data_IF_675200517031
#
_entry.id   IF_675200517031
#
_cell.length_a   1.000
_cell.length_b   1.000
_cell.length_c   1.000
_cell.angle_alpha   90.00
_cell.angle_beta   90.00
_cell.angle_gamma   90.00
#
_symmetry.space_group_name_H-M   'P 1'
#
loop_
_entity.id
_entity.type
_entity.pdbx_description
1 polymer ?
#
# COMPACT_ATOMS: atom_id res chain seq x y z
N UNK A 1 1.31 -3.79 -25.50
CA UNK A 1 2.23 -2.04 -24.89
C UNK A 1 3.56 -2.74 -24.37
N UNK A 2 4.64 -2.06 -24.68
CA UNK A 2 6.16 -2.37 -23.99
C UNK A 2 5.82 -1.01 -22.90
N UNK A 3 6.16 -1.55 -21.51
CA UNK A 3 6.64 -0.65 -20.73
C UNK A 3 7.61 0.48 -21.22
N UNK A 4 6.78 1.73 -20.47
CA UNK A 4 7.50 2.44 -20.70
C UNK A 4 9.02 2.32 -20.33
N UNK A 5 10.05 3.31 -20.38
CA UNK A 5 11.22 2.99 -19.87
C UNK A 5 11.18 3.90 -18.63
N UNK A 6 11.85 3.50 -17.32
CA UNK A 6 11.61 3.47 -15.94
C UNK A 6 12.31 5.15 -15.84
N UNK A 7 13.10 5.32 -16.10
CA UNK A 7 13.12 7.15 -16.62
C UNK A 7 12.37 8.20 -16.71
N UNK A 8 11.22 7.72 -18.20
CA UNK A 8 10.36 8.82 -18.34
C UNK A 8 8.79 8.37 -17.36
N UNK A 9 9.03 7.69 -16.65
CA UNK A 9 8.24 7.05 -15.47
C UNK A 9 7.88 8.07 -14.36
N UNK A 10 9.82 8.06 -13.72
CA UNK A 10 9.90 9.52 -12.86
C UNK A 10 10.01 10.20 -13.45
N UNK A 11 10.26 11.35 -14.37
CA UNK A 11 9.69 12.38 -14.53
C UNK A 11 8.27 12.66 -14.46
N UNK A 12 7.43 11.41 -15.05
CA UNK A 12 5.97 12.21 -14.71
C UNK A 12 5.53 11.60 -13.60
N UNK A 13 6.23 11.32 -12.94
CA UNK A 13 5.93 11.21 -11.36
C UNK A 13 6.63 12.29 -10.63
N UNK A 14 7.38 13.02 -11.02
CA UNK A 14 7.88 14.57 -10.60
C UNK A 14 7.12 15.44 -11.18
N UNK A 15 6.80 15.90 -12.33
CA UNK A 15 5.99 16.43 -12.81
C UNK A 15 4.28 16.48 -11.93
N UNK A 16 3.95 15.47 -11.65
CA UNK A 16 3.00 15.75 -11.04
C UNK A 16 2.96 16.12 -9.78
N UNK A 17 3.90 15.59 -9.04
CA UNK A 17 4.46 16.35 -7.83
C UNK A 17 4.29 17.56 -7.65
N UNK A 18 4.61 17.99 -8.72
CA UNK A 18 5.04 19.74 -9.19
C UNK A 18 3.97 20.01 -9.49
N UNK A 19 2.96 19.74 -10.44
CA UNK A 19 1.70 19.94 -10.67
C UNK A 19 0.52 20.00 -9.25
N UNK A 20 0.95 19.39 -8.21
CA UNK A 20 0.52 19.01 -6.96
C UNK A 20 0.89 19.92 -5.66
N UNK A 21 1.95 20.89 -5.97
CA UNK A 21 2.99 21.79 -5.08
C UNK A 21 3.33 20.60 -4.24
N UNK A 22 3.70 19.29 -4.27
CA UNK A 22 4.44 18.29 -3.71
C UNK A 22 5.83 18.99 -3.34
N UNK A 23 6.48 18.99 -4.81
CA UNK A 23 7.92 19.29 -5.38
C UNK A 23 7.71 21.00 -5.84
N UNK A 24 9.18 21.44 -5.57
CA UNK A 24 9.04 22.94 -6.66
C UNK A 24 9.60 22.70 -7.82
N UNK A 25 8.98 23.12 -9.10
CA UNK A 25 10.22 23.24 -10.01
C UNK A 25 11.50 23.92 -9.92
N UNK A 26 12.57 23.21 -11.06
CA UNK A 26 13.63 23.73 -11.26
C UNK A 26 13.73 25.46 -11.45
N UNK A 27 14.27 26.52 -11.20
CA UNK A 27 14.42 27.51 -11.63
C UNK A 27 14.33 27.59 -13.48
N UNK A 28 13.71 28.69 -13.97
CA UNK A 28 13.44 29.00 -15.39
C UNK A 28 15.32 29.19 -15.80
N UNK A 29 15.24 28.19 -16.73
CA UNK A 29 16.83 28.59 -17.29
C UNK A 29 17.71 27.96 -16.61
N UNK A 30 17.54 26.72 -15.96
CA UNK A 30 18.61 25.82 -15.14
C UNK A 30 19.05 25.08 -16.28
N UNK A 31 20.54 24.76 -16.58
CA UNK A 31 21.05 24.13 -17.10
C UNK A 31 20.76 22.13 -16.50
N UNK A 32 21.38 21.31 -17.53
CA UNK A 32 20.38 20.10 -16.96
C UNK A 32 21.09 19.65 -15.35
N UNK A 33 22.65 19.76 -15.28
CA UNK A 33 22.80 19.33 -13.68
C UNK A 33 22.46 20.20 -12.72
N UNK A 34 22.17 21.79 -12.85
CA UNK A 34 21.51 22.00 -11.95
C UNK A 34 20.24 21.84 -11.28
N UNK A 35 19.62 21.43 -12.83
CA UNK A 35 18.23 20.84 -12.72
C UNK A 35 18.16 19.76 -11.73
N UNK A 36 18.95 18.21 -11.95
CA UNK A 36 18.70 17.72 -11.10
C UNK A 36 19.11 17.47 -9.98
N UNK A 37 20.03 18.66 -9.38
CA UNK A 37 20.64 18.64 -7.53
C UNK A 37 19.27 19.55 -7.37
N UNK A 38 18.81 20.11 -8.06
CA UNK A 38 17.37 20.83 -7.45
C UNK A 38 16.23 19.92 -7.09
N UNK A 39 16.59 18.96 -7.96
CA UNK A 39 15.21 17.91 -8.22
C UNK A 39 15.90 16.80 -6.52
N UNK A 40 17.17 16.79 -6.62
CA UNK A 40 17.13 15.98 -5.55
C UNK A 40 17.31 16.66 -4.28
N UNK A 41 17.48 17.96 -4.01
CA UNK A 41 17.03 18.88 -2.92
C UNK A 41 15.85 18.73 -2.59
N UNK A 42 15.23 18.95 -3.08
CA UNK A 42 13.38 18.94 -3.19
C UNK A 42 13.04 17.70 -2.62
N UNK A 43 13.58 16.16 -2.95
CA UNK A 43 13.45 15.27 -2.57
C UNK A 43 13.68 15.08 -1.66
N UNK A 44 14.97 15.27 -1.18
CA UNK A 44 15.71 15.34 0.14
C UNK A 44 14.56 16.26 1.06
N UNK A 45 14.29 17.63 1.15
CA UNK A 45 13.44 18.26 1.72
C UNK A 45 11.86 17.24 1.65
N UNK A 46 11.36 17.20 0.35
CA UNK A 46 10.78 15.82 1.29
C UNK A 46 10.14 15.04 2.07
N UNK A 47 11.42 14.08 1.69
CA UNK A 47 11.79 12.94 2.91
C UNK A 47 11.83 13.71 4.38
N UNK A 48 12.71 14.89 4.47
CA UNK A 48 12.85 14.96 5.64
C UNK A 48 11.61 15.87 6.44
N UNK A 49 10.66 16.64 5.42
CA UNK A 49 9.69 17.01 5.91
C UNK A 49 8.43 15.68 6.33
N UNK A 50 8.85 14.71 5.21
CA UNK A 50 7.93 13.31 6.04
C UNK A 50 8.18 12.60 7.06
N UNK A 51 9.36 12.27 7.36
CA UNK A 51 9.64 12.02 8.33
C UNK A 51 9.61 12.85 9.80
N UNK A 52 9.98 14.14 9.88
CA UNK A 52 9.37 15.32 10.77
C UNK A 52 7.48 15.07 10.86
N UNK A 53 7.06 15.09 10.40
CA UNK A 53 5.42 14.94 9.81
C UNK A 53 4.99 13.44 11.07
N UNK A 54 5.92 12.27 10.85
CA UNK A 54 5.53 11.12 11.59
C UNK A 54 5.80 11.07 12.85
N UNK A 55 7.15 11.88 12.97
CA UNK A 55 7.04 12.46 15.13
C UNK A 55 6.60 13.51 15.65
N UNK A 56 5.86 14.00 14.59
CA UNK A 56 4.72 15.23 15.29
C UNK A 56 3.63 14.97 15.19
N UNK A 57 2.89 14.08 14.97
CA UNK A 57 1.97 13.16 14.74
C UNK A 57 1.54 12.26 15.50
N UNK A 58 2.81 11.75 15.95
CA UNK A 58 3.24 10.66 17.91
C UNK A 58 2.83 11.25 18.82
N UNK A 59 2.78 12.70 18.84
CA UNK A 59 2.53 13.42 20.42
C UNK A 59 1.33 14.05 20.36
N UNK A 60 0.66 13.97 19.27
CA UNK A 60 -0.63 14.52 19.35
C UNK A 60 -1.78 14.00 19.06
N UNK A 61 -1.41 12.44 18.66
CA UNK A 61 -2.64 11.27 18.46
C UNK A 61 -2.83 10.98 19.45
N UNK A 62 -4.62 10.54 19.68
CA UNK A 62 -5.30 9.71 20.59
C UNK A 62 -4.91 8.37 20.69
N UNK A 63 -4.79 8.14 22.03
CA UNK A 63 -4.07 6.22 21.95
C UNK A 63 -5.76 5.69 21.56
N UNK A 64 -6.51 6.16 21.38
CA UNK A 64 -7.85 5.19 21.04
C UNK A 64 -8.28 5.98 19.54
N UNK A 65 -8.70 5.66 18.99
CA UNK A 65 -9.28 6.38 17.32
C UNK A 65 -10.49 6.45 17.44
N UNK A 66 -11.20 7.68 17.32
CA UNK A 66 -12.49 7.95 17.00
C UNK A 66 -13.40 7.70 15.75
N UNK A 67 -12.43 8.14 14.52
CA UNK A 67 -12.98 7.54 13.33
C UNK A 67 -12.27 6.49 12.46
N UNK A 68 -12.80 5.79 11.47
CA UNK A 68 -11.97 4.95 11.14
C UNK A 68 -10.74 5.05 10.09
N UNK A 69 -10.70 6.88 9.42
CA UNK A 69 -9.60 7.42 9.31
C UNK A 69 -8.41 7.25 9.85
N UNK A 70 -8.80 7.72 11.66
CA UNK A 70 -7.45 8.03 12.75
C UNK A 70 -7.27 6.66 12.77
N UNK A 71 -8.18 5.39 12.82
CA UNK A 71 -8.02 4.29 13.42
C UNK A 71 -6.41 3.98 12.23
N UNK A 72 -6.88 4.01 10.96
CA UNK A 72 -6.08 3.39 10.17
C UNK A 72 -4.48 4.34 9.92
N UNK A 73 -5.13 5.51 10.41
CA UNK A 73 -3.51 6.47 10.73
C UNK A 73 -2.69 5.76 11.59
N UNK A 74 -3.47 5.98 12.63
CA UNK A 74 -2.75 4.78 13.86
C UNK A 74 -2.05 3.90 13.57
N UNK A 75 -2.86 2.65 13.25
CA UNK A 75 -2.01 1.21 12.27
C UNK A 75 -1.14 1.65 11.94
N UNK A 76 -1.28 2.50 10.65
CA UNK A 76 0.02 2.94 9.52
C UNK A 76 0.80 3.59 10.35
N UNK A 77 1.30 4.12 11.05
CA UNK A 77 1.71 4.79 11.88
C UNK A 77 3.03 4.29 12.57
N UNK A 78 2.30 3.04 13.37
CA UNK A 78 3.59 1.98 13.60
C UNK A 78 4.30 1.32 13.17
N UNK A 79 3.87 1.17 11.53
CA UNK A 79 4.68 0.44 11.07
C UNK A 79 6.23 1.24 10.08
N UNK A 80 5.19 2.71 10.17
CA UNK A 80 5.61 3.65 9.25
C UNK A 80 6.92 4.03 10.51
N UNK A 81 7.01 4.22 11.48
CA UNK A 81 7.56 4.33 12.60
C UNK A 81 8.99 3.86 12.38
N UNK A 82 8.31 2.19 12.53
CA UNK A 82 9.15 1.73 12.31
C UNK A 82 10.99 1.58 10.84
N UNK A 83 10.05 2.02 10.33
CA UNK A 83 10.59 1.94 9.20
C UNK A 83 11.64 3.43 9.05
N UNK A 84 11.29 4.45 9.39
CA UNK A 84 11.50 5.79 9.58
C UNK A 84 13.08 6.02 10.24
N UNK A 85 13.31 5.46 11.48
CA UNK A 85 14.38 4.84 12.19
C UNK A 85 15.81 4.37 11.06
N UNK A 86 15.48 3.00 10.12
CA UNK A 86 16.63 2.79 9.24
C UNK A 86 16.73 3.42 8.34
N UNK A 87 15.71 4.60 7.24
CA UNK A 87 15.52 5.23 6.91
C UNK A 87 16.08 6.90 6.86
N UNK A 88 16.17 7.20 8.61
CA UNK A 88 16.87 8.58 8.51
C UNK A 88 18.35 8.17 8.89
N UNK A 89 18.74 6.89 9.09
CA UNK A 89 19.86 6.24 9.39
C UNK A 89 20.69 6.09 8.25
N UNK A 90 19.96 5.84 7.47
CA UNK A 90 20.33 5.64 5.52
C UNK A 90 20.70 7.07 5.02
N UNK A 91 19.84 7.63 5.28
CA UNK A 91 19.52 9.38 4.73
C UNK A 91 21.32 10.17 5.45
N UNK A 92 21.29 9.92 6.39
CA UNK A 92 22.45 10.31 7.21
C UNK A 92 23.73 9.76 6.41
N UNK A 93 23.91 8.78 6.70
CA UNK A 93 25.41 7.59 6.41
C UNK A 93 25.11 7.50 4.71
N UNK A 94 24.56 7.46 4.02
CA UNK A 94 24.36 6.90 2.72
C UNK A 94 23.68 7.89 1.71
N UNK A 95 23.75 9.20 1.34
CA UNK A 95 22.87 10.32 0.84
C UNK A 95 22.76 9.97 -0.49
N UNK A 96 24.02 9.10 -1.38
CA UNK A 96 23.60 8.83 -2.60
C UNK A 96 22.57 7.31 -2.41
N UNK A 97 22.72 6.70 -1.14
CA UNK A 97 21.55 5.34 -1.51
C UNK A 97 20.38 5.77 -1.64
N UNK A 98 19.90 6.92 -1.26
CA UNK A 98 18.20 7.65 -1.41
C UNK A 98 17.55 7.51 -2.49
N UNK A 99 18.09 8.03 -3.88
CA UNK A 99 17.88 7.93 -5.09
C UNK A 99 17.47 6.34 -5.20
N UNK A 100 18.35 5.61 -5.52
CA UNK A 100 18.38 4.03 -5.62
C UNK A 100 17.02 3.46 -4.82
N UNK A 101 17.01 3.94 -3.40
CA UNK A 101 15.71 3.22 -2.92
C UNK A 101 14.37 3.54 -2.93
N UNK A 102 14.73 4.99 -3.28
CA UNK A 102 13.24 5.45 -4.11
C UNK A 102 12.48 4.52 -4.85
N UNK A 103 13.84 4.25 -5.65
CA UNK A 103 13.69 3.74 -7.01
C UNK A 103 13.09 1.93 -7.07
N UNK A 104 14.40 1.72 -6.94
CA UNK A 104 13.77 -0.20 -6.82
C UNK A 104 13.41 -0.42 -5.18
N UNK A 105 13.37 0.33 -4.27
CA UNK A 105 12.98 -0.39 -3.02
C UNK A 105 11.85 0.47 -1.94
N UNK A 106 10.78 0.99 -2.79
CA UNK A 106 9.72 1.64 -2.37
C UNK A 106 8.78 1.28 -0.94
N UNK A 107 8.76 -0.15 -0.51
CA UNK A 107 8.57 -0.84 0.43
C UNK A 107 9.23 -0.44 1.99
N UNK A 108 11.05 0.16 1.32
CA UNK A 108 10.98 0.13 2.59
C UNK A 108 10.98 1.58 3.42
N UNK A 109 10.39 2.31 2.29
CA UNK A 109 10.27 4.16 2.70
C UNK A 109 8.94 3.72 3.58
N UNK A 110 9.31 4.97 4.65
CA UNK A 110 7.79 5.65 5.06
C UNK A 110 6.61 5.93 4.15
N UNK A 111 5.73 5.58 3.93
CA UNK A 111 4.42 6.16 3.39
C UNK A 111 4.36 6.99 3.03
N UNK A 112 5.11 8.08 3.88
CA UNK A 112 5.01 9.78 3.69
C UNK A 112 6.06 10.21 2.77
N UNK A 113 6.84 9.40 2.64
CA UNK A 113 8.03 9.59 1.60
C UNK A 113 7.94 8.66 0.21
N UNK A 114 6.42 8.83 -0.24
CA UNK A 114 6.19 7.61 -1.37
C UNK A 114 5.67 8.78 -2.60
N UNK A 115 5.88 9.23 -3.74
CA UNK A 115 5.36 9.52 -4.28
C UNK A 115 3.60 9.69 -4.91
N UNK A 116 2.28 10.02 -5.19
CA UNK A 116 1.10 9.59 -5.47
C UNK A 116 0.96 8.81 -6.59
N UNK A 117 1.91 8.95 -7.82
CA UNK A 117 1.79 8.36 -8.93
C UNK A 117 2.66 7.12 -8.36
N UNK A 118 3.71 7.12 -7.49
CA UNK A 118 4.48 5.43 -7.39
C UNK A 118 3.34 4.78 -6.28
N UNK A 119 2.33 5.64 -5.67
CA UNK A 119 1.70 4.61 -4.67
C UNK A 119 0.24 3.57 -5.73
N UNK A 120 -0.10 4.61 -6.60
CA UNK A 120 -1.12 4.30 -8.05
C UNK A 120 -0.43 2.79 -8.45
N UNK A 121 0.75 2.82 -8.90
CA UNK A 121 1.65 2.07 -9.77
C UNK A 121 2.10 0.92 -8.94
N UNK A 122 2.18 1.22 -7.31
CA UNK A 122 2.29 0.04 -5.98
C UNK A 122 0.74 -0.96 -6.49
N UNK A 123 -0.14 0.25 -6.05
CA UNK A 123 -1.84 -0.65 -6.25
C UNK A 123 -1.83 -1.16 -7.03
N UNK A 124 -1.61 -0.64 -8.64
CA UNK A 124 -2.05 -1.69 -9.67
C UNK A 124 -1.59 -2.46 -9.98
N UNK A 125 -0.10 -2.25 -9.49
CA UNK A 125 0.90 -3.59 -9.75
C UNK A 125 0.51 -4.79 -8.69
N UNK A 126 -0.44 -4.58 -7.58
CA UNK A 126 -1.14 -5.19 -6.88
C UNK A 126 -2.25 -6.25 -7.36
N UNK A 127 -3.01 -5.74 -7.89
CA UNK A 127 -4.12 -6.07 -8.99
C UNK A 127 -3.66 -7.04 -9.89
N UNK A 128 -3.33 -6.45 -10.45
CA UNK A 128 -2.32 -7.14 -11.98
C UNK A 128 -1.75 -8.81 -11.36
N UNK A 129 -1.10 -8.42 -9.99
CA UNK A 129 -1.18 -9.78 -9.71
C UNK A 129 -1.59 -10.92 -9.33
N UNK A 130 -2.85 -9.86 -8.24
CA UNK A 130 -3.95 -11.27 -8.27
C UNK A 130 -4.95 -11.11 -9.11
N UNK A 131 -4.64 -10.81 -10.50
CA UNK A 131 -5.41 -11.45 -11.92
C UNK A 131 -4.45 -12.12 -12.30
N UNK A 132 -2.76 -11.72 -12.34
CA UNK A 132 -2.18 -13.39 -12.75
C UNK A 132 -2.10 -14.92 -11.56
N UNK A 133 -2.84 -14.48 -10.81
CA UNK A 133 -2.87 -15.56 -9.81
C UNK A 133 -4.31 -16.17 -10.03
N UNK A 134 -5.36 -15.88 -10.45
CA UNK A 134 -6.59 -16.07 -10.95
C UNK A 134 -6.44 -18.18 -10.90
N UNK A 135 -5.63 -18.00 -12.29
CA UNK A 135 -5.68 -19.63 -12.40
C UNK A 135 -5.53 -20.57 -11.13
N UNK A 136 -4.00 -20.42 -10.56
CA UNK A 136 -3.80 -21.01 -9.03
C UNK A 136 -4.71 -20.66 -7.89
N UNK A 137 -5.14 -19.68 -7.84
CA UNK A 137 -6.61 -19.34 -7.19
C UNK A 137 -7.37 -20.37 -7.21
N UNK A 138 -8.12 -20.61 -7.96
CA UNK A 138 -9.40 -21.23 -8.53
C UNK A 138 -8.98 -22.79 -8.26
N UNK A 139 -7.46 -23.16 -8.80
CA UNK A 139 -7.06 -24.60 -8.33
C UNK A 139 -6.92 -24.23 -6.95
N UNK A 140 -6.98 -23.25 -6.27
CA UNK A 140 -6.40 -23.80 -4.88
C UNK A 140 -7.63 -23.51 -3.44
N UNK A 141 -8.70 -23.33 -4.50
CA UNK A 141 -10.12 -23.31 -3.82
C UNK A 141 -10.55 -24.84 -4.47
N UNK A 142 -10.52 -25.36 -5.41
CA UNK A 142 -11.41 -26.41 -5.46
C UNK A 142 -10.28 -27.94 -4.81
N UNK A 143 -9.07 -27.28 -4.30
CA UNK A 143 -7.81 -28.23 -3.31
C UNK A 143 -8.74 -27.99 -1.68
N UNK A 144 -9.35 -26.89 -1.42
CA UNK A 144 -10.19 -26.64 -0.32
C UNK A 144 -11.20 -27.28 -0.02
N UNK A 145 -12.16 -27.52 -1.09
CA UNK A 145 -13.57 -27.73 -1.40
C UNK A 145 -13.50 -29.83 -1.25
N UNK A 146 -12.14 -29.53 -1.35
CA UNK A 146 -12.23 -31.26 -1.50
C UNK A 146 -11.19 -32.09 -0.52
N UNK A 147 -10.35 -31.00 0.47
CA UNK A 147 -9.62 -31.36 1.08
C UNK A 147 -10.61 -31.54 2.56
N UNK A 148 -10.27 -32.72 3.00
CA UNK A 148 -10.24 -33.22 4.43
C UNK A 148 -9.35 -32.69 5.33
N UNK A 149 -8.68 -31.93 5.17
CA UNK A 149 -7.74 -31.03 6.06
C UNK A 149 -7.20 -30.06 5.53
N UNK A 150 -7.68 -29.24 5.99
CA UNK A 150 -6.66 -27.62 5.55
C UNK A 150 -6.12 -26.67 5.82
N UNK A 151 -5.09 -27.88 6.73
CA UNK A 151 -3.87 -27.39 7.51
C UNK A 151 -2.58 -27.76 5.98
N UNK A 152 -2.92 -29.03 5.24
CA UNK A 152 -2.24 -29.44 4.01
C UNK A 152 -1.68 -28.05 3.00
N UNK A 153 -2.72 -27.28 3.09
CA UNK A 153 -3.08 -25.95 1.72
C UNK A 153 -1.91 -25.07 2.18
N UNK A 154 -1.33 -24.76 3.19
CA UNK A 154 -0.48 -24.18 3.63
C UNK A 154 1.16 -24.38 3.16
N UNK A 155 0.90 -26.34 2.77
CA UNK A 155 2.21 -26.50 2.42
C UNK A 155 2.61 -25.98 0.77
N UNK A 156 1.88 -26.01 0.11
CA UNK A 156 2.25 -25.63 -1.54
C UNK A 156 2.70 -24.50 -1.64
N UNK A 157 3.84 -23.98 -2.11
CA UNK A 157 4.47 -22.57 -2.47
C UNK A 157 3.89 -21.59 -3.27
N UNK A 158 2.73 -22.25 -3.94
CA UNK A 158 1.99 -22.02 -5.43
C UNK A 158 0.24 -21.12 -4.84
N UNK A 159 0.07 -22.47 -4.01
CA UNK A 159 -1.43 -22.02 -3.24
C UNK A 159 -1.01 -20.83 -2.44
N UNK A 160 0.06 -20.47 -1.65
CA UNK A 160 0.23 -19.87 -0.79
C UNK A 160 0.66 -18.61 -1.48
N UNK A 161 1.64 -18.70 -2.40
CA UNK A 161 1.49 -17.56 -3.38
C UNK A 161 0.38 -16.46 -3.89
N UNK A 162 -0.03 -17.64 -4.30
CA UNK A 162 -1.66 -16.87 -5.03
C UNK A 162 -2.58 -15.63 -3.46
N UNK A 163 -2.86 -16.72 -2.49
CA UNK A 163 -3.46 -16.25 -1.23
C UNK A 163 -3.04 -14.81 -1.23
N UNK A 164 -1.12 -14.48 -1.40
CA UNK A 164 -0.95 -13.49 -0.97
C UNK A 164 -0.39 -12.23 -1.75
N UNK A 165 -1.09 -12.96 -3.65
CA UNK A 165 -1.13 -12.43 -4.12
C UNK A 165 -2.65 -11.61 -4.40
N UNK A 166 -3.87 -12.38 -3.51
CA UNK A 166 -5.12 -11.84 -3.85
C UNK A 166 -5.32 -10.52 -3.05
N UNK A 167 -4.71 -10.81 -1.68
CA UNK A 167 -4.91 -10.01 -0.81
C UNK A 167 -3.49 -8.38 -0.38
N UNK A 168 -2.54 -8.53 -1.37
CA UNK A 168 -1.53 -7.88 -1.95
C UNK A 168 -1.27 -7.98 -1.02
N UNK A 169 -0.64 -9.24 -0.35
CA UNK A 169 0.36 -9.04 1.14
C UNK A 169 2.23 -9.13 0.27
N UNK A 170 2.58 -8.97 0.76
CA UNK A 170 4.05 -8.44 0.75
C UNK A 170 4.57 -9.83 1.09
N UNK A 171 5.65 -10.06 0.09
CA UNK A 171 6.48 -11.84 0.25
C UNK A 171 7.56 -11.30 0.99
N UNK A 172 7.85 -10.03 1.31
CA UNK A 172 9.28 -9.83 2.04
C UNK A 172 9.05 -9.46 3.70
N UNK A 173 9.60 -10.28 4.69
CA UNK A 173 9.45 -9.36 5.94
C UNK A 173 10.20 -11.48 6.84
N UNK A 174 9.67 -11.37 7.99
CA UNK A 174 9.98 -12.63 9.49
C UNK A 174 9.07 -13.26 8.12
N UNK A 175 9.37 -14.58 7.69
CA UNK A 175 8.46 -15.56 7.47
C UNK A 175 7.91 -16.60 9.02
N UNK A 176 7.21 -15.99 9.99
CA UNK A 176 6.26 -16.84 10.52
C UNK A 176 5.40 -17.69 9.60
N UNK A 177 4.79 -18.54 10.39
CA UNK A 177 3.83 -19.25 9.40
C UNK A 177 3.06 -18.49 8.32
N UNK A 178 2.85 -19.36 7.16
CA UNK A 178 1.94 -18.61 6.61
C UNK A 178 0.42 -17.66 6.78
N UNK A 179 -0.67 -18.90 7.38
CA UNK A 179 -1.20 -18.91 8.05
C UNK A 179 -1.42 -17.48 8.98
N UNK A 180 -0.36 -17.25 10.08
CA UNK A 180 -0.17 -16.33 10.83
C UNK A 180 -0.42 -14.85 10.08
N UNK A 181 0.24 -15.04 8.76
CA UNK A 181 -0.03 -13.44 8.18
C UNK A 181 -1.49 -13.31 7.34
N UNK A 182 -2.00 -14.31 7.05
CA UNK A 182 -3.37 -13.84 6.50
C UNK A 182 -4.08 -14.33 8.05
N UNK A 183 -3.67 -14.76 8.58
CA UNK A 183 -4.40 -14.00 9.96
C UNK A 183 -4.88 -12.80 10.39
N UNK A 184 -3.83 -12.19 10.55
CA UNK A 184 -3.19 -11.25 10.63
C UNK A 184 -4.11 -10.09 10.17
N UNK A 185 -4.10 -10.62 8.61
CA UNK A 185 -4.85 -9.95 7.39
C UNK A 185 -6.37 -9.90 7.54
N UNK A 186 -6.89 -11.01 7.96
CA UNK A 186 -7.71 -11.14 8.47
C UNK A 186 -8.85 -10.29 9.62
N UNK A 187 -7.77 -10.22 10.51
CA UNK A 187 -8.02 -9.44 12.05
C UNK A 187 -8.12 -7.69 11.50
N UNK A 188 -7.65 -7.62 10.74
CA UNK A 188 -7.35 -6.31 9.70
C UNK A 188 -8.53 -6.25 8.94
N UNK A 189 -8.75 -6.94 8.13
CA UNK A 189 -10.72 -6.58 7.43
C UNK A 189 -11.74 -6.95 8.46
N UNK A 190 -11.93 -7.33 9.63
CA UNK A 190 -12.79 -7.71 10.40
C UNK A 190 -12.79 -6.42 11.17
N UNK A 191 -11.94 -5.61 11.85
CA UNK A 191 -11.68 -4.29 11.97
C UNK A 191 -12.20 -3.09 11.38
N UNK A 192 -11.63 -3.55 10.30
CA UNK A 192 -12.04 -2.49 9.12
C UNK A 192 -13.85 -2.59 8.88
N UNK A 193 -14.12 -3.42 8.35
CA UNK A 193 -15.58 -3.57 8.43
C UNK A 193 -16.49 -3.38 9.07
N UNK A 194 -16.11 -3.65 10.51
CA UNK A 194 -16.96 -2.77 12.03
C UNK A 194 -16.93 -1.38 11.65
N UNK A 195 -15.77 -0.59 11.16
CA UNK A 195 -15.53 0.59 10.98
C UNK A 195 -16.44 1.10 9.90
N UNK A 196 -16.23 -0.07 8.72
CA UNK A 196 -17.29 0.75 7.59
C UNK A 196 -18.40 0.50 7.93
N UNK A 197 -19.10 -0.35 8.67
CA UNK A 197 -20.30 -0.74 9.22
C UNK A 197 -21.15 0.47 9.81
N UNK A 198 -19.81 1.33 10.70
CA UNK A 198 -20.44 2.46 11.66
C UNK A 198 -20.51 3.46 10.89
N UNK A 199 -19.38 3.97 9.83
CA UNK A 199 -19.30 5.19 9.46
C UNK A 199 -20.47 5.45 8.06
N UNK A 200 -20.17 3.78 7.41
CA UNK A 200 -20.92 3.83 6.18
C UNK A 200 -19.80 3.94 5.08
N UNK A 201 -20.43 3.39 3.45
CA UNK A 201 -19.03 3.12 2.82
C UNK A 201 -19.53 4.80 1.79
N UNK A 202 -20.46 5.61 2.22
CA UNK A 202 -20.78 6.38 1.28
C UNK A 202 -19.66 7.75 1.75
N UNK A 203 -18.80 8.10 2.82
CA UNK A 203 -18.26 8.85 3.31
C UNK A 203 -16.66 8.41 2.79
N UNK A 204 -16.29 7.14 2.20
CA UNK A 204 -15.00 7.21 1.69
C UNK A 204 -15.11 7.98 0.60
N UNK A 205 -13.97 8.27 -0.26
CA UNK A 205 -13.26 9.04 -1.30
C UNK A 205 -13.39 7.58 -2.13
N UNK A 206 -12.90 7.63 -3.75
CA UNK A 206 -13.21 6.79 -4.41
C UNK A 206 -11.84 5.92 -4.32
N UNK A 207 -10.49 6.85 -4.17
CA UNK A 207 -9.10 6.30 -4.06
C UNK A 207 -9.24 5.08 -2.65
N UNK A 208 -10.46 5.66 -1.46
CA UNK A 208 -10.18 4.99 -0.25
C UNK A 208 -11.47 3.63 -0.57
N UNK A 209 -12.25 3.78 -1.51
CA UNK A 209 -13.26 2.38 -2.21
C UNK A 209 -12.23 1.43 -2.59
N UNK A 210 -11.23 2.09 -3.53
CA UNK A 210 -10.76 1.76 -4.51
C UNK A 210 -9.66 0.25 -3.47
N UNK A 211 -9.20 1.34 -2.74
CA UNK A 211 -8.03 0.54 -1.47
C UNK A 211 -8.70 -0.72 -0.77
N UNK A 212 -9.91 -0.20 -0.51
CA UNK A 212 -11.05 -1.05 0.57
C UNK A 212 -10.89 -2.12 -0.35
N UNK A 213 -11.98 -2.26 -1.29
CA UNK A 213 -11.52 -3.39 -2.26
C UNK A 213 -10.63 -4.03 -2.76
N UNK A 214 -9.80 -3.83 -3.22
CA UNK A 214 -8.65 -4.40 -3.42
C UNK A 214 -7.70 -5.12 -2.17
N UNK A 215 -8.12 -5.28 -0.73
CA UNK A 215 -7.48 -5.24 0.24
C UNK A 215 -8.51 -6.28 1.01
N UNK A 216 -9.64 -6.73 0.38
CA UNK A 216 -10.25 -7.65 0.72
C UNK A 216 -10.56 -8.81 -0.79
N UNK A 217 -9.49 -8.72 -1.46
CA UNK A 217 -9.00 -9.48 -2.47
C UNK A 217 -10.66 -9.24 -3.95
N UNK A 218 -10.98 -8.09 -3.64
CA UNK A 218 -12.02 -7.96 -4.95
C UNK A 218 -11.60 -6.81 -5.99
N UNK A 219 -10.48 -6.08 -6.26
CA UNK A 219 -10.07 -5.38 -7.11
C UNK A 219 -10.21 -5.86 -8.31
N UNK A 220 -10.87 -6.93 -9.01
CA UNK A 220 -11.31 -7.25 -10.29
C UNK A 220 -12.39 -6.45 -10.97
N UNK A 221 -13.22 -5.73 -10.47
CA UNK A 221 -14.18 -5.29 -10.57
C UNK A 221 -13.50 -3.97 -11.25
N UNK A 222 -14.45 -3.17 -12.05
CA UNK A 222 -14.57 -1.80 -12.50
C UNK A 222 -14.57 -0.53 -11.44
N UNK A 223 -13.68 0.27 -11.49
CA UNK A 223 -14.09 1.55 -10.10
C UNK A 223 -15.29 1.78 -10.15
N UNK A 224 -16.18 1.87 -10.77
CA UNK A 224 -17.45 2.76 -10.80
C UNK A 224 -18.29 1.76 -9.98
N UNK A 225 -17.98 0.26 -9.78
CA UNK A 225 -18.78 -0.64 -9.43
C UNK A 225 -18.41 -1.15 -8.00
N UNK A 226 -16.92 -0.27 -7.69
CA UNK A 226 -16.20 -0.91 -5.88
C UNK A 226 -16.87 -0.17 -4.89
N UNK A 227 -17.73 0.70 -4.80
CA UNK A 227 -18.60 0.87 -3.74
C UNK A 227 -19.74 0.18 -3.85
N UNK A 228 -20.52 -0.37 -4.80
CA UNK A 228 -21.92 -1.20 -4.51
C UNK A 228 -20.91 -2.74 -4.20
N UNK A 229 -19.85 -3.46 -4.69
CA UNK A 229 -19.38 -4.01 -4.52
C UNK A 229 -18.93 -3.97 -2.68
N UNK A 230 -18.16 -2.84 -2.41
CA UNK A 230 -17.72 -2.79 -1.15
C UNK A 230 -19.05 -3.11 -0.33
N UNK A 231 -20.67 -2.53 -0.72
CA UNK A 231 -21.59 -2.71 0.13
C UNK A 231 -21.81 -4.00 0.20
N UNK A 232 -21.90 -4.54 -0.85
CA UNK A 232 -22.31 -6.11 -0.63
C UNK A 232 -21.45 -7.07 -0.22
N UNK A 233 -20.28 -6.80 0.11
CA UNK A 233 -19.28 -7.46 0.93
C UNK A 233 -19.24 -7.52 2.53
N UNK A 234 -20.32 -6.06 2.71
CA UNK A 234 -20.55 -6.10 4.43
C UNK A 234 -21.80 -6.66 4.51
N UNK A 235 -22.87 -6.47 3.87
CA UNK A 235 -23.97 -7.09 4.19
C UNK A 235 -23.75 -8.29 4.07
N UNK A 236 -22.65 -9.39 3.03
CA UNK A 236 -22.11 -10.85 3.30
C UNK A 236 -21.71 -11.36 4.65
N UNK A 237 -20.86 -10.37 5.12
CA UNK A 237 -20.17 -10.35 6.31
C UNK A 237 -21.33 -10.22 7.42
N UNK A 238 -21.74 -9.34 7.55
CA UNK A 238 -22.70 -8.85 8.48
C UNK A 238 -23.63 -9.90 8.77
N UNK A 239 -24.48 -11.00 7.48
CA UNK A 239 -25.10 -11.61 7.85
C UNK A 239 -24.50 -12.64 8.71
N UNK A 240 -22.92 -13.33 8.15
CA UNK A 240 -22.81 -14.64 8.97
C UNK A 240 -22.13 -14.03 10.19
N UNK A 241 -22.16 -13.44 10.65
CA UNK A 241 -21.77 -13.20 12.22
C UNK A 241 -23.00 -12.68 13.24
N UNK A 242 -24.45 -13.35 12.52
CA UNK A 242 -25.87 -13.18 13.16
C UNK A 242 -25.75 -14.96 13.33
#
# INVERSE_FOLDING_TARGET
KPKPPITELIKADISDAQTRGILQAPPAGSGPLKSLIHTSMELLKFYFRGGREIFRRQRSLAETPATRREWRMLRTQKTDVLKVVPFLITAVLLEELIPVMVLYAPAMLPSTCILPGQLRRIRDKKVQKARDALPMLRTAHEYLEQASTRARFWTDGDRRRAVYSLYGLSRIGIQLWPWVRVGWHMDFLQSDDAWLAKEGVQALTDDEVREAVVERGLGFVQEAEGRKLLQWWLSEVGDNDR
#
